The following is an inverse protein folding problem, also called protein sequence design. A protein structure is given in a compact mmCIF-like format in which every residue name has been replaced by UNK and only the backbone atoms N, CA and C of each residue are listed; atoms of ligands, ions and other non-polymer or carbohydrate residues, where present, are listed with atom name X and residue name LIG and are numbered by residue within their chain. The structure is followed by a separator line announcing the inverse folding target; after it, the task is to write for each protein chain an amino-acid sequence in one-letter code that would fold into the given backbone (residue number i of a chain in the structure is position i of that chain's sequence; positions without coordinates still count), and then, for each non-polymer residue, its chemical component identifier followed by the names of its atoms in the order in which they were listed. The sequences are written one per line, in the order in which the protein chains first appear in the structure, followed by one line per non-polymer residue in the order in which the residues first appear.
data_IF_011639747255
#
_entry.id   IF_011639747255
#
_cell.length_a   1.000
_cell.length_b   1.000
_cell.length_c   1.000
_cell.angle_alpha   90.00
_cell.angle_beta   90.00
_cell.angle_gamma   90.00
#
_symmetry.space_group_name_H-M   'P 1'
#
loop_
_entity.id
_entity.type
_entity.pdbx_description
1 polymer ?
#
# COMPACT_ATOMS: atom_id res chain seq x y z
N UNK A 1 4.37 -10.52 17.12
CA UNK A 1 5.93 -11.11 15.99
C UNK A 1 6.83 -10.54 17.07
N UNK A 2 7.61 -8.94 17.17
CA UNK A 2 8.85 -8.97 17.84
C UNK A 2 9.24 -9.53 18.91
N UNK A 3 8.18 -9.96 19.83
CA UNK A 3 8.53 -10.73 20.94
C UNK A 3 8.38 -12.56 20.82
N UNK A 4 8.00 -12.67 19.71
CA UNK A 4 7.90 -14.20 19.64
C UNK A 4 8.58 -14.50 18.33
N UNK A 5 9.19 -14.46 17.65
CA UNK A 5 10.21 -14.32 16.43
C UNK A 5 11.78 -14.53 17.04
N UNK A 6 11.78 -13.80 18.20
CA UNK A 6 13.48 -14.30 18.72
C UNK A 6 13.73 -15.63 18.94
N UNK A 7 12.50 -16.04 19.91
CA UNK A 7 11.81 -17.53 20.11
C UNK A 7 11.68 -18.73 19.42
N UNK A 8 11.67 -18.33 17.70
CA UNK A 8 11.33 -19.32 16.79
C UNK A 8 12.66 -19.74 16.42
N UNK A 9 13.40 -21.10 16.42
CA UNK A 9 14.07 -21.44 15.67
C UNK A 9 14.39 -21.41 14.42
N UNK A 10 13.31 -21.66 13.62
CA UNK A 10 12.69 -21.67 12.02
C UNK A 10 11.52 -21.19 11.67
N UNK A 11 11.74 -19.45 11.44
CA UNK A 11 10.59 -18.58 10.80
C UNK A 11 9.88 -18.85 10.00
N UNK A 12 10.59 -19.28 9.06
CA UNK A 12 9.54 -20.66 8.06
C UNK A 12 8.49 -20.74 8.55
N UNK A 13 7.96 -21.63 9.41
CA UNK A 13 7.50 -22.71 10.30
C UNK A 13 6.25 -21.19 10.26
N UNK A 14 6.27 -20.54 10.52
CA UNK A 14 5.19 -19.45 10.70
C UNK A 14 4.79 -18.69 9.53
N UNK A 15 5.40 -18.98 8.48
CA UNK A 15 5.54 -18.36 7.46
C UNK A 15 3.66 -18.82 6.40
N UNK A 16 3.28 -20.37 6.41
CA UNK A 16 1.79 -20.90 6.05
C UNK A 16 1.06 -20.00 6.74
N UNK A 17 1.35 -20.45 8.44
CA UNK A 17 0.20 -19.28 9.69
C UNK A 17 -0.12 -17.93 8.98
N UNK A 18 0.84 -16.94 8.54
CA UNK A 18 1.18 -15.55 8.31
C UNK A 18 0.37 -15.22 6.90
N UNK A 19 0.89 -16.11 5.57
CA UNK A 19 0.25 -16.34 4.60
C UNK A 19 -1.22 -16.54 4.73
N UNK A 20 -1.63 -17.74 5.51
CA UNK A 20 -3.06 -17.68 5.92
C UNK A 20 -3.83 -16.88 6.23
N UNK A 21 -3.19 -16.02 8.01
CA UNK A 21 -3.58 -14.75 8.23
C UNK A 21 -3.82 -13.80 7.61
N UNK A 22 -3.12 -13.20 6.59
CA UNK A 22 -2.99 -12.71 5.30
C UNK A 22 -3.73 -12.69 4.46
N UNK A 23 -4.32 -13.83 3.62
CA UNK A 23 -5.03 -14.24 2.84
C UNK A 23 -6.66 -13.90 3.58
N UNK A 24 -7.00 -14.25 4.61
CA UNK A 24 -8.28 -14.05 5.56
C UNK A 24 -8.23 -12.13 5.96
N UNK A 25 -7.58 -11.69 5.74
CA UNK A 25 -7.49 -9.95 6.00
C UNK A 25 -7.58 -9.32 7.36
N UNK A 26 -6.38 -10.49 8.26
CA UNK A 26 -6.12 -10.17 9.64
C UNK A 26 -5.04 -9.07 9.47
N UNK A 27 -5.46 -8.54 9.99
CA UNK A 27 -3.94 -7.29 10.07
C UNK A 27 -2.37 -7.67 10.65
N UNK A 28 -2.78 -9.08 11.65
CA UNK A 28 -1.29 -9.44 12.19
C UNK A 28 -0.91 -10.05 10.98
N UNK A 29 -1.44 -11.03 10.26
CA UNK A 29 -0.98 -11.61 8.79
C UNK A 29 0.19 -10.31 8.29
N UNK A 30 -0.29 -9.36 8.11
CA UNK A 30 0.07 -8.35 7.05
C UNK A 30 1.04 -8.11 7.40
N UNK A 31 1.02 -7.49 8.98
CA UNK A 31 2.54 -7.28 9.55
C UNK A 31 3.42 -7.95 9.60
N UNK A 32 3.24 -9.65 9.98
CA UNK A 32 4.28 -10.45 9.95
C UNK A 32 4.41 -11.23 8.96
N UNK A 33 4.29 -11.09 7.92
CA UNK A 33 4.36 -11.38 6.51
C UNK A 33 4.98 -9.79 5.66
N UNK A 34 4.82 -9.22 5.76
CA UNK A 34 5.85 -7.92 5.95
C UNK A 34 6.95 -7.79 6.65
N UNK A 35 7.34 -8.45 7.93
CA UNK A 35 8.13 -8.50 8.79
C UNK A 35 9.28 -9.64 8.26
N UNK A 36 8.52 -10.75 7.93
CA UNK A 36 9.68 -11.93 7.00
C UNK A 36 10.00 -11.58 5.73
N UNK A 37 8.73 -11.11 4.87
CA UNK A 37 9.69 -10.64 4.00
C UNK A 37 10.84 -9.88 3.57
N UNK A 38 10.79 -8.47 4.87
CA UNK A 38 11.98 -7.55 4.91
C UNK A 38 12.94 -8.19 6.08
N UNK A 39 13.17 -9.26 6.44
CA UNK A 39 13.64 -9.69 7.39
C UNK A 39 14.34 -11.39 7.37
N UNK A 40 14.14 -12.13 6.31
CA UNK A 40 14.13 -13.59 6.19
C UNK A 40 14.01 -13.79 4.45
N UNK A 41 13.75 -12.28 3.64
CA UNK A 41 13.39 -12.57 2.45
C UNK A 41 12.42 -13.79 2.01
N UNK A 42 11.11 -13.82 2.95
CA UNK A 42 10.54 -14.78 2.15
C UNK A 42 9.56 -14.64 1.36
N UNK A 43 9.44 -15.07 0.41
CA UNK A 43 8.54 -14.57 -1.26
C UNK A 43 7.35 -15.03 -0.95
N UNK A 44 6.48 -13.83 -1.21
CA UNK A 44 5.01 -14.15 -1.26
C UNK A 44 4.33 -14.17 -2.56
N UNK A 45 3.69 -15.25 -3.01
CA UNK A 45 3.18 -14.98 -4.56
C UNK A 45 1.86 -13.74 -4.70
N UNK A 46 1.90 -13.54 -5.22
CA UNK A 46 0.97 -12.25 -5.15
C UNK A 46 0.41 -11.44 -3.87
N UNK A 47 1.89 -11.05 -2.83
CA UNK A 47 1.46 -10.22 -1.92
C UNK A 47 0.91 -8.60 -2.37
N UNK A 48 1.54 -7.91 -3.64
CA UNK A 48 0.97 -6.44 -3.70
C UNK A 48 -0.11 -6.88 -4.02
N UNK A 49 -0.78 -7.84 -5.22
CA UNK A 49 -2.34 -7.61 -5.74
C UNK A 49 -2.87 -8.05 -4.27
N UNK A 50 -3.16 -8.86 -3.42
CA UNK A 50 -3.40 -9.06 -2.08
C UNK A 50 -3.63 -7.94 -1.05
N UNK A 51 -2.32 -7.40 -0.80
CA UNK A 51 -1.96 -5.99 -0.21
C UNK A 51 -2.44 -4.68 -0.04
N UNK A 52 -3.13 -4.65 -2.11
CA UNK A 52 -3.83 -3.65 -2.58
C UNK A 52 -5.41 -3.91 -2.35
N UNK A 53 -6.11 -5.27 -2.29
CA UNK A 53 -7.15 -5.57 -2.05
C UNK A 53 -7.80 -5.10 -0.59
N UNK A 54 -6.70 -5.41 0.20
CA UNK A 54 -6.83 -5.16 1.73
C UNK A 54 -7.38 -3.92 1.71
N UNK A 55 -6.17 -2.87 1.23
CA UNK A 55 -6.74 -1.66 1.29
C UNK A 55 -7.84 -0.99 0.80
N UNK A 56 -7.96 -1.49 -0.82
CA UNK A 56 -9.29 -1.34 -0.96
C UNK A 56 -10.58 -1.76 -0.60
N UNK A 57 -10.75 -2.65 0.36
CA UNK A 57 -11.59 -3.39 0.96
C UNK A 57 -12.12 -2.69 2.41
N UNK A 58 -10.78 -1.61 2.74
CA UNK A 58 -11.54 -0.58 3.92
C UNK A 58 -10.97 -1.23 5.52
N UNK A 59 -9.93 -2.58 5.31
CA UNK A 59 -9.57 -3.54 6.54
C UNK A 59 -8.88 -2.08 7.59
N UNK A 60 -8.66 -1.09 7.13
CA UNK A 60 -8.32 -0.35 8.36
C UNK A 60 -8.94 0.70 9.29
N UNK A 61 -10.59 0.31 8.98
CA UNK A 61 -11.66 0.72 9.49
C UNK A 61 -12.01 -0.06 10.48
N UNK A 62 -11.76 -1.27 10.29
CA UNK A 62 -12.33 -2.54 11.84
C UNK A 62 -11.10 -2.71 12.41
N UNK A 63 -9.96 -1.70 12.85
CA UNK A 63 -9.04 -1.99 13.65
C UNK A 63 -8.91 -0.26 14.49
N UNK A 64 -8.47 -0.64 15.90
CA UNK A 64 -8.13 0.57 16.52
C UNK A 64 -7.17 1.37 15.97
N UNK A 65 -7.12 2.67 16.49
CA UNK A 65 -5.97 3.41 15.76
C UNK A 65 -4.31 3.31 16.30
N UNK A 66 -4.31 2.85 17.34
CA UNK A 66 -3.21 2.23 17.32
C UNK A 66 -2.80 1.26 16.26
N UNK A 67 -3.41 0.35 16.10
CA UNK A 67 -3.10 -0.75 15.18
C UNK A 67 -3.18 -0.12 13.88
N UNK A 68 -4.08 0.41 13.63
CA UNK A 68 -3.76 1.52 12.07
C UNK A 68 -2.64 2.51 12.13
N UNK A 69 -2.18 3.32 12.81
CA UNK A 69 -1.00 3.83 12.72
C UNK A 69 0.45 2.64 12.71
N UNK A 70 0.34 1.33 12.75
CA UNK A 70 1.45 0.27 12.54
C UNK A 70 1.40 0.20 11.00
N UNK A 71 -0.16 0.10 10.64
CA UNK A 71 -0.70 -0.18 9.08
C UNK A 71 0.21 0.69 8.29
N UNK A 72 0.25 1.73 8.53
CA UNK A 72 0.83 2.71 7.92
C UNK A 72 2.07 2.95 7.84
N UNK A 73 2.81 2.31 9.05
CA UNK A 73 4.79 2.38 8.72
C UNK A 73 4.65 1.07 8.14
N UNK A 74 3.84 -0.16 8.78
CA UNK A 74 4.05 -1.39 7.81
C UNK A 74 4.00 -1.24 6.38
N UNK A 75 3.08 -0.42 5.80
CA UNK A 75 2.92 0.24 4.39
C UNK A 75 4.24 0.76 3.90
N UNK A 76 4.28 1.99 4.63
CA UNK A 76 5.72 2.59 3.91
C UNK A 76 7.07 2.14 3.97
N UNK A 77 7.16 0.65 4.73
CA UNK A 77 8.50 0.35 4.46
C UNK A 77 8.56 -0.65 3.23
N UNK A 78 7.30 -1.16 3.00
CA UNK A 78 6.91 -2.01 1.79
C UNK A 78 7.51 -1.53 0.45
N UNK A 79 6.22 -0.27 0.63
CA UNK A 79 6.85 0.65 -0.63
C UNK A 79 7.45 1.37 -0.78
N UNK A 80 8.42 1.72 -0.21
CA UNK A 80 10.22 1.69 0.02
C UNK A 80 10.80 0.38 -0.78
N UNK A 81 10.40 -0.22 -1.20
CA UNK A 81 11.47 -1.30 -1.80
C UNK A 81 11.62 -0.57 -3.18
N UNK A 82 13.14 -1.29 -3.19
CA UNK A 82 13.49 -0.56 -4.88
C UNK A 82 13.58 -1.91 -5.72
N UNK A 83 12.84 -2.45 -6.08
CA UNK A 83 12.51 -3.76 -6.73
C UNK A 83 11.22 -3.96 -6.88
N UNK A 84 10.11 -2.53 -6.71
CA UNK A 84 8.82 -2.74 -7.43
C UNK A 84 8.66 -1.76 -8.19
N UNK A 85 7.97 -2.38 -9.40
CA UNK A 85 7.88 -1.93 -10.32
C UNK A 85 6.86 -0.78 -10.51
N UNK A 86 7.12 0.57 -11.13
CA UNK A 86 6.68 1.63 -11.48
C UNK A 86 4.81 1.60 -10.93
N UNK A 87 4.61 0.81 -12.41
CA UNK A 87 3.39 0.76 -12.66
C UNK A 87 2.32 0.02 -10.90
N UNK A 88 3.13 -0.56 -10.56
CA UNK A 88 2.68 -1.28 -9.19
C UNK A 88 2.39 -0.21 -7.49
N UNK A 89 3.64 0.75 -7.51
CA UNK A 89 3.85 1.98 -7.01
C UNK A 89 3.03 2.68 -7.04
N UNK A 90 2.75 3.44 -8.51
CA UNK A 90 2.03 4.44 -9.01
C UNK A 90 0.49 4.00 -8.37
N UNK A 91 0.21 2.73 -8.73
CA UNK A 91 -1.38 1.94 -8.36
C UNK A 91 -1.66 2.72 -6.44
N UNK A 92 -0.74 1.81 -5.63
CA UNK A 92 -0.80 2.54 -4.24
C UNK A 92 -0.38 3.78 -4.37
N UNK A 93 -0.20 4.35 -4.73
CA UNK A 93 0.01 6.21 -4.40
C UNK A 93 -1.54 6.80 -4.96
N UNK A 94 -1.89 5.95 -6.01
CA UNK A 94 -3.01 6.78 -6.38
C UNK A 94 -4.19 6.72 -5.48
N UNK A 95 -4.41 5.00 -5.33
CA UNK A 95 -5.25 5.23 -4.53
C UNK A 95 -5.08 5.61 -2.81
N UNK A 96 -4.16 5.36 -2.49
CA UNK A 96 -3.79 6.17 -1.21
C UNK A 96 -3.73 7.93 -1.64
N UNK A 97 -3.79 8.55 -2.30
CA UNK A 97 -4.65 9.76 -2.45
C UNK A 97 -6.14 9.55 -2.97
N UNK A 98 -6.75 8.57 -2.98
CA UNK A 98 -7.58 8.60 -3.35
C UNK A 98 -8.28 8.34 -1.95
N UNK A 99 -8.04 7.61 -0.81
CA UNK A 99 -8.20 7.65 0.18
C UNK A 99 -8.42 8.44 1.36
N UNK A 100 -7.38 9.32 1.20
CA UNK A 100 -7.42 10.80 1.59
C UNK A 100 -9.13 11.69 1.39
N UNK A 101 -9.54 11.34 0.71
CA UNK A 101 -10.63 12.26 0.60
C UNK A 101 -11.93 12.01 1.82
N UNK A 102 -11.96 10.66 2.19
CA UNK A 102 -12.72 10.09 2.79
C UNK A 102 -12.13 9.27 4.29
N UNK A 103 -10.86 9.94 4.48
CA UNK A 103 -9.79 9.58 5.80
C UNK A 103 -9.94 10.52 7.29
N UNK A 104 -9.94 10.35 8.18
CA UNK A 104 -9.68 11.40 9.32
C UNK A 104 -8.80 12.12 9.32
N UNK A 105 -8.78 13.69 9.50
CA UNK A 105 -7.32 14.13 9.60
C UNK A 105 -5.96 13.30 10.15
N UNK A 106 -6.03 12.87 10.90
CA UNK A 106 -4.71 12.46 11.17
C UNK A 106 -4.07 11.06 10.23
N UNK A 107 -4.98 10.76 9.64
CA UNK A 107 -4.62 9.49 8.33
C UNK A 107 -4.27 10.50 7.40
N UNK A 108 -5.03 11.37 6.89
CA UNK A 108 -4.55 12.04 5.81
C UNK A 108 -3.22 12.43 6.05
N UNK A 109 -3.06 13.05 7.23
CA UNK A 109 -1.11 13.59 7.36
C UNK A 109 -0.42 12.38 7.23
N UNK A 110 -0.71 11.29 7.89
CA UNK A 110 0.43 10.04 7.45
C UNK A 110 0.30 9.63 6.07
N UNK A 111 -0.79 10.01 5.57
CA UNK A 111 -0.56 8.93 4.17
C UNK A 111 -0.08 10.17 2.72
N UNK A 112 -0.33 11.21 2.95
CA UNK A 112 0.40 12.69 2.39
C UNK A 112 1.74 12.39 2.63
N UNK A 113 2.52 12.29 3.85
CA UNK A 113 3.81 11.44 4.00
C UNK A 113 4.17 10.63 3.48
N UNK A 114 3.32 9.47 3.30
CA UNK A 114 3.93 8.18 2.51
C UNK A 114 4.04 8.68 1.07
N UNK A 115 2.66 9.37 0.14
CA UNK A 115 2.87 9.36 -0.71
C UNK A 115 4.14 10.46 -1.59
N UNK A 116 4.04 11.20 -0.75
CA UNK A 116 4.98 12.58 -1.28
C UNK A 116 6.75 12.18 -0.67
N UNK A 117 6.86 10.87 0.03
CA UNK A 117 8.12 10.01 0.30
C UNK A 117 8.32 9.14 -1.03
N UNK A 118 7.10 8.43 -1.49
CA UNK A 118 6.99 7.61 -2.62
C UNK A 118 7.19 8.51 -3.94
N UNK A 119 6.65 9.62 -4.16
CA UNK A 119 7.30 10.97 -5.17
C UNK A 119 8.40 10.78 -4.99
N UNK A 120 8.96 11.34 -4.28
CA UNK A 120 10.26 12.10 -3.80
C UNK A 120 11.58 11.25 -4.44
N UNK A 121 11.14 10.12 -3.73
CA UNK A 121 12.27 8.55 -3.69
C UNK A 121 12.18 8.07 -5.10
N UNK A 122 11.57 7.78 -6.06
CA UNK A 122 10.50 7.20 -6.85
C UNK A 122 10.31 8.31 -8.21
N UNK A 123 11.68 8.57 -9.34
CA UNK A 123 10.98 9.63 -10.06
C UNK A 123 10.19 9.54 -10.95
N UNK A 124 10.18 7.97 -11.46
CA UNK A 124 9.29 7.34 -12.66
C UNK A 124 7.94 7.60 -12.31
N UNK A 125 7.46 7.96 -10.60
CA UNK A 125 6.46 7.84 -10.56
C UNK A 125 5.54 9.48 -10.59
N UNK A 126 6.71 10.53 -10.79
CA UNK A 126 6.41 11.71 -10.68
C UNK A 126 5.19 12.16 -12.18
N UNK A 127 5.08 11.17 -13.23
CA UNK A 127 4.08 11.29 -14.14
C UNK A 127 3.18 12.27 -13.46
N UNK A 128 2.60 11.40 -12.44
CA UNK A 128 1.28 11.53 -11.88
C UNK A 128 1.05 12.88 -11.46
N UNK A 129 1.89 13.68 -11.12
CA UNK A 129 1.80 15.17 -10.54
C UNK A 129 1.62 16.02 -11.97
N UNK A 130 1.73 15.68 -13.13
CA UNK A 130 1.07 16.34 -14.63
C UNK A 130 0.00 15.92 -14.70
N UNK A 131 -1.01 17.34 -15.20
CA UNK A 131 -2.21 16.99 -15.72
C UNK A 131 -1.90 17.34 -17.49
N UNK A 132 -0.81 17.50 -17.82
CA UNK A 132 -0.32 17.67 -19.00
C UNK A 132 -0.55 16.66 -20.27
N UNK A 133 -1.20 15.24 -19.95
CA UNK A 133 -1.63 14.05 -20.67
C UNK A 133 -2.49 13.71 -20.85
N UNK A 134 -3.51 14.36 -20.00
CA UNK A 134 -5.12 14.50 -20.29
C UNK A 134 -6.15 15.10 -20.19
N UNK A 135 -6.64 14.68 -21.06
CA UNK A 135 -7.54 15.46 -21.97
C UNK A 135 -8.87 14.84 -21.32
N UNK A 136 -9.15 14.21 -20.78
CA UNK A 136 -10.65 12.89 -20.05
C UNK A 136 -10.91 13.98 -19.38
N UNK A 137 -12.65 14.15 -19.34
CA UNK A 137 -13.35 14.51 -18.33
C UNK A 137 -13.57 13.74 -17.13
N UNK A 138 -13.30 12.79 -17.09
CA UNK A 138 -13.36 11.36 -15.80
C UNK A 138 -12.16 11.46 -16.07
N UNK A 139 -11.58 10.53 -14.30
CA UNK A 139 -10.16 9.84 -14.01
C UNK A 139 -10.25 8.84 -14.55
N UNK A 140 -9.94 7.91 -15.57
CA UNK A 140 -9.72 6.71 -15.63
C UNK A 140 -9.08 5.56 -14.95
N UNK A 141 -8.77 5.53 -13.62
CA UNK A 141 -7.96 4.67 -12.72
C UNK A 141 -9.77 4.30 -11.66
N UNK A 142 -9.43 2.65 -11.96
CA UNK A 142 -10.23 2.05 -10.83
C UNK A 142 -9.46 1.47 -9.78
N UNK A 143 -9.89 1.75 -8.81
CA UNK A 143 -9.49 1.34 -7.73
C UNK A 143 -9.81 -0.11 -7.52
N UNK A 144 -11.07 -0.95 -7.40
CA UNK A 144 -11.34 -1.74 -7.68
C UNK A 144 -10.60 -3.00 -8.72
N UNK A 145 -9.79 -2.60 -9.38
CA UNK A 145 -8.91 -3.69 -10.04
C UNK A 145 -7.74 -3.85 -9.47
N UNK A 146 -7.79 -4.90 -9.15
CA UNK A 146 -6.42 -6.12 -8.31
C UNK A 146 -5.19 -5.70 -9.32
N UNK A 147 -5.35 -6.52 -10.97
CA UNK A 147 -4.45 -6.35 -11.75
C UNK A 147 -4.37 -4.62 -12.02
N UNK A 148 -2.60 -4.23 -11.87
CA UNK A 148 -2.09 -3.47 -12.06
C UNK A 148 -1.79 -2.76 -13.35
N UNK A 149 -1.71 -3.90 -14.12
CA UNK A 149 -1.87 -3.50 -15.69
C UNK A 149 -3.51 -3.38 -16.42
N UNK A 150 -4.11 -3.63 -15.70
CA UNK A 150 -5.54 -2.92 -16.32
C UNK A 150 -6.25 -2.23 -15.19
N UNK A 151 -5.53 -1.34 -14.24
CA UNK A 151 -6.61 -0.41 -13.68
C UNK A 151 -6.01 1.15 -13.86
N UNK A 152 -5.23 1.32 -15.08
CA UNK A 152 -5.19 2.53 -15.78
C UNK A 152 -4.71 3.89 -15.05
N UNK A 153 -3.61 3.41 -14.25
CA UNK A 153 -3.14 4.29 -13.24
C UNK A 153 -2.12 5.48 -14.13
N UNK A 154 -1.31 4.57 -14.96
CA UNK A 154 -0.77 5.51 -16.28
C UNK A 154 -1.73 6.64 -16.79
N UNK A 155 -2.61 6.51 -17.24
CA UNK A 155 -3.78 7.34 -17.82
C UNK A 155 -4.44 8.18 -16.72
N UNK A 156 -3.77 8.34 -15.41
CA UNK A 156 -4.79 9.21 -14.24
C UNK A 156 -3.55 10.07 -14.04
N UNK A 157 -3.64 11.13 -12.83
CA UNK A 157 -3.23 11.75 -12.24
C UNK A 157 -3.56 12.27 -10.55
N UNK A 158 -2.87 12.93 -9.78
CA UNK A 158 -3.31 12.85 -8.63
C UNK A 158 -3.80 14.25 -8.01
N UNK A 159 -5.21 14.52 -8.58
CA UNK A 159 -6.04 15.22 -8.50
C UNK A 159 -6.29 15.66 -6.97
N UNK A 160 -6.55 14.63 -6.19
CA UNK A 160 -6.84 14.61 -4.84
C UNK A 160 -5.97 15.57 -4.14
N UNK A 161 -5.17 15.65 -4.69
CA UNK A 161 -4.48 16.85 -3.64
C UNK A 161 -4.61 18.08 -4.17
N UNK A 162 -4.88 18.62 -5.06
CA UNK A 162 -5.91 19.77 -5.41
C UNK A 162 -7.31 19.76 -4.96
N UNK A 163 -7.96 19.14 -4.36
CA UNK A 163 -8.81 19.19 -3.18
C UNK A 163 -8.76 18.94 -2.21
N UNK A 164 -7.61 18.93 -1.45
CA UNK A 164 -7.62 19.04 -0.31
C UNK A 164 -6.87 20.01 0.47
N UNK A 165 -6.24 21.13 -1.13
CA UNK A 165 -6.05 22.62 -0.77
C UNK A 165 -6.93 23.83 -0.51
#
# INVERSE_FOLDING_TARGET
MKKILPFIEQPRLLSDFLINSFNSGHFNGIFGLIHLMLKHNIECPDFYPKLYQHLVNEVEKSIDCNTKMKLWRALEMVLQSTHLPTYILASFIKLLSRKTLFSELPDVIIILNIVGKMLSVHEPTRYLLSSSNKSQKSDPFDPKQADFAKNRVSESYLWEFKTLL
#
